data_IF_443017189098
#
_entry.id   IF_443017189098
#
_cell.length_a   1.000
_cell.length_b   1.000
_cell.length_c   1.000
_cell.angle_alpha   90.00
_cell.angle_beta   90.00
_cell.angle_gamma   90.00
#
_symmetry.space_group_name_H-M   'P 1'
#
loop_
_entity.id
_entity.type
_entity.pdbx_description
1 polymer ?
#
# COMPACT_ATOMS: atom_id res chain seq x y z
N UNK A 1 -23.34 16.18 31.61
CA UNK A 1 -22.62 15.28 30.85
C UNK A 1 -23.14 15.81 29.16
N UNK A 2 -22.53 17.05 28.98
CA UNK A 2 -23.27 17.42 27.63
C UNK A 2 -21.48 17.56 27.05
N UNK A 3 -20.36 17.93 27.71
CA UNK A 3 -19.18 17.91 27.24
C UNK A 3 -18.51 16.62 26.10
N UNK A 4 -18.80 15.93 26.62
CA UNK A 4 -18.35 14.59 26.22
C UNK A 4 -18.66 14.22 24.29
N UNK A 5 -20.16 14.26 24.18
CA UNK A 5 -20.39 14.45 23.14
C UNK A 5 -20.40 15.61 22.10
N UNK A 6 -19.90 16.47 22.64
CA UNK A 6 -19.54 17.50 21.83
C UNK A 6 -17.82 17.42 21.39
N UNK A 7 -17.04 16.65 22.25
CA UNK A 7 -15.46 16.47 21.83
C UNK A 7 -15.77 15.13 20.92
N UNK A 8 -16.42 14.37 21.08
CA UNK A 8 -16.68 13.34 20.19
C UNK A 8 -17.11 13.62 18.45
N UNK A 9 -18.03 14.51 18.50
CA UNK A 9 -18.48 14.79 17.30
C UNK A 9 -17.54 15.10 16.66
N UNK A 10 -16.38 16.18 17.18
CA UNK A 10 -15.32 17.14 16.49
C UNK A 10 -14.20 16.34 16.66
N UNK A 11 -13.96 15.35 17.04
CA UNK A 11 -13.02 14.81 16.85
C UNK A 11 -13.32 13.55 15.58
N UNK A 12 -14.59 13.26 15.73
CA UNK A 12 -14.79 12.24 14.35
C UNK A 12 -15.09 12.69 13.36
N UNK A 13 -15.33 14.21 13.24
CA UNK A 13 -15.01 15.24 11.88
C UNK A 13 -13.84 15.46 11.67
N UNK A 14 -12.72 15.35 12.47
CA UNK A 14 -11.46 15.47 12.00
C UNK A 14 -11.30 14.92 11.73
N UNK A 15 -11.24 13.24 12.27
CA UNK A 15 -10.63 11.91 12.07
C UNK A 15 -11.03 11.80 10.16
N UNK A 16 -12.74 12.28 10.37
CA UNK A 16 -12.88 11.62 8.90
C UNK A 16 -12.48 12.99 7.80
N UNK A 17 -12.17 13.81 7.96
CA UNK A 17 -11.24 14.60 7.08
C UNK A 17 -10.09 14.58 7.11
N UNK A 18 -9.24 13.59 7.81
CA UNK A 18 -8.33 13.21 7.64
C UNK A 18 -8.06 11.83 6.31
N UNK A 19 -8.91 10.97 6.63
CA UNK A 19 -9.33 9.71 5.96
C UNK A 19 -9.65 10.39 4.57
N UNK A 20 -10.43 11.72 4.45
CA UNK A 20 -10.46 11.85 3.19
C UNK A 20 -9.50 12.16 2.22
N UNK A 21 -8.84 13.40 2.88
CA UNK A 21 -7.61 13.44 2.44
C UNK A 21 -6.77 12.13 1.75
N UNK A 22 -6.16 11.39 2.88
CA UNK A 22 -5.85 9.92 2.54
C UNK A 22 -6.44 9.09 1.32
N UNK A 23 -7.96 9.12 1.58
CA UNK A 23 -8.33 8.49 0.04
C UNK A 23 -8.01 9.04 -1.05
N UNK A 24 -8.04 10.60 -1.35
CA UNK A 24 -7.55 11.38 -2.73
C UNK A 24 -5.96 10.77 -2.68
N UNK A 25 -5.14 10.72 -1.83
CA UNK A 25 -3.47 10.69 -1.81
C UNK A 25 -3.41 8.88 -2.40
N UNK A 26 -4.53 8.44 -2.30
CA UNK A 26 -4.35 7.05 -2.52
C UNK A 26 -4.91 6.78 -3.93
N UNK A 27 -5.92 7.12 -4.45
CA UNK A 27 -6.55 7.29 -5.62
C UNK A 27 -5.62 7.71 -6.86
N UNK A 28 -4.91 8.91 -6.49
CA UNK A 28 -4.16 9.89 -7.65
C UNK A 28 -2.78 8.82 -7.67
N UNK A 29 -2.30 8.08 -6.03
CA UNK A 29 -1.16 7.46 -6.40
C UNK A 29 -1.32 6.31 -7.20
N UNK A 30 -2.49 5.24 -7.09
CA UNK A 30 -3.14 3.90 -7.64
C UNK A 30 -3.10 4.71 -9.21
N UNK A 31 -3.72 5.80 -9.51
CA UNK A 31 -4.00 6.57 -11.02
C UNK A 31 -2.60 6.87 -11.90
N UNK A 32 -1.51 7.48 -11.00
CA UNK A 32 0.06 7.02 -11.35
C UNK A 32 0.37 5.99 -11.53
N UNK A 33 0.63 4.95 -11.15
CA UNK A 33 0.66 3.69 -11.12
C UNK A 33 0.49 2.88 -12.23
N UNK A 34 -0.86 3.48 -12.42
CA UNK A 34 -1.99 2.93 -13.72
C UNK A 34 -1.10 3.64 -15.04
N UNK A 35 -1.28 4.58 -14.73
CA UNK A 35 -0.29 5.44 -15.91
C UNK A 35 0.86 5.20 -16.39
N UNK A 36 1.84 4.51 -15.15
CA UNK A 36 3.28 4.58 -15.97
C UNK A 36 3.53 2.69 -16.24
N UNK A 37 2.56 1.85 -15.76
CA UNK A 37 2.52 0.56 -16.44
C UNK A 37 1.64 0.42 -17.50
N UNK A 38 0.07 1.35 -17.88
CA UNK A 38 -0.43 0.88 -19.13
C UNK A 38 -0.39 1.19 -20.31
N UNK A 39 1.30 1.69 -20.18
CA UNK A 39 2.02 1.49 -21.75
C UNK A 39 2.20 0.47 -22.11
N UNK A 40 2.63 -0.57 -21.16
CA UNK A 40 2.65 -2.02 -21.16
C UNK A 40 1.48 -3.11 -21.64
N UNK A 41 0.09 -2.68 -21.94
CA UNK A 41 -0.98 -3.23 -22.06
C UNK A 41 -0.71 -4.48 -23.39
N UNK A 42 -0.66 -5.63 -22.43
CA UNK A 42 -0.48 -7.10 -22.85
C UNK A 42 0.23 -7.87 -23.57
N UNK A 43 0.52 -8.19 -22.28
CA UNK A 43 0.96 -9.58 -22.20
C UNK A 43 0.70 -10.93 -20.43
N UNK A 44 0.69 -12.24 -20.82
CA UNK A 44 -0.06 -12.89 -20.57
C UNK A 44 -0.18 -13.58 -19.20
N UNK A 45 -1.71 -13.68 -18.73
CA UNK A 45 -1.92 -14.35 -17.34
C UNK A 45 -1.65 -13.96 -16.08
N UNK A 46 -0.91 -13.24 -15.86
CA UNK A 46 -0.77 -12.47 -14.22
C UNK A 46 -0.67 -11.11 -14.22
N UNK A 47 -1.74 -10.39 -14.01
CA UNK A 47 -2.23 -9.22 -14.41
C UNK A 47 -1.39 -7.53 -13.33
N UNK A 48 -0.30 -7.15 -13.76
CA UNK A 48 0.19 -5.75 -12.85
C UNK A 48 -0.50 -4.49 -12.37
N UNK A 49 -1.66 -4.67 -13.15
CA UNK A 49 -2.07 -3.81 -13.49
C UNK A 49 -3.46 -3.83 -12.23
N UNK A 50 -3.10 -5.05 -11.13
CA UNK A 50 -4.14 -5.84 -9.89
C UNK A 50 -3.51 -4.82 -8.96
N UNK A 51 -2.47 -3.98 -8.54
CA UNK A 51 -1.93 -3.31 -7.26
C UNK A 51 -2.73 -1.98 -7.85
N UNK A 52 -1.83 -1.40 -8.91
CA UNK A 52 -2.45 0.36 -8.89
C UNK A 52 -4.22 0.18 -8.67
N UNK A 53 -4.71 -0.80 -9.59
CA UNK A 53 -6.55 -1.00 -9.19
C UNK A 53 -6.80 -1.05 -8.23
N UNK A 54 -6.05 -1.98 -7.36
CA UNK A 54 -6.38 -1.94 -5.71
C UNK A 54 -6.36 -0.85 -5.16
N UNK A 55 -5.18 -0.32 -5.34
CA UNK A 55 -4.66 1.19 -4.66
C UNK A 55 -6.03 1.87 -4.87
N UNK A 56 -6.90 1.94 -5.90
CA UNK A 56 -8.12 3.04 -7.15
C UNK A 56 -9.12 2.73 -6.02
N UNK A 57 -9.26 1.19 -5.88
CA UNK A 57 -10.45 0.80 -5.45
C UNK A 57 -10.51 0.90 -3.94
N UNK A 58 -9.50 1.05 -2.80
CA UNK A 58 -9.43 1.09 -1.23
C UNK A 58 -9.49 2.52 -1.49
N UNK A 59 -8.96 3.27 -1.99
CA UNK A 59 -8.64 4.98 -1.56
C UNK A 59 -10.15 5.49 -2.01
N UNK A 60 -11.20 4.85 -3.16
CA UNK A 60 -12.38 5.00 -3.65
C UNK A 60 -12.86 4.71 -2.39
N UNK A 61 -13.06 3.81 -1.62
CA UNK A 61 -13.93 3.44 -0.47
C UNK A 61 -13.71 4.02 0.76
N UNK A 62 -12.41 4.58 0.70
CA UNK A 62 -11.99 5.00 1.98
C UNK A 62 -12.80 6.73 2.14
N UNK A 63 -12.28 7.42 0.56
CA UNK A 63 -12.99 8.65 0.45
C UNK A 63 -14.94 8.38 0.82
N UNK A 64 -15.43 7.61 -0.20
CA UNK A 64 -16.40 7.55 -0.12
C UNK A 64 -17.20 7.22 1.43
N UNK A 65 -16.43 6.43 2.17
CA UNK A 65 -17.21 6.42 3.35
C UNK A 65 -16.55 7.58 4.34
N UNK A 66 -15.40 8.12 4.39
CA UNK A 66 -15.15 9.44 4.94
C UNK A 66 -16.10 9.91 4.74
N UNK A 67 -16.25 10.69 3.19
CA UNK A 67 -17.32 11.49 2.70
C UNK A 67 -18.31 11.48 3.42
N UNK A 68 -19.39 10.56 3.55
CA UNK A 68 -20.25 10.55 4.30
C UNK A 68 -20.29 10.82 6.05
N UNK A 69 -19.01 10.27 6.12
CA UNK A 69 -19.21 10.49 7.45
C UNK A 69 -18.86 12.02 8.23
N UNK A 70 -17.89 12.84 7.20
CA UNK A 70 -17.54 14.49 7.53
C UNK A 70 -19.42 14.56 7.06
N UNK A 71 -20.38 14.65 6.17
CA UNK A 71 -21.50 15.29 5.87
C UNK A 71 -22.11 14.88 6.91
N UNK A 72 -22.03 13.32 7.84
CA UNK A 72 -23.24 12.68 8.24
C UNK A 72 -23.07 13.98 9.94
N UNK A 73 -21.76 14.06 10.34
CA UNK A 73 -21.13 14.91 11.12
C UNK A 73 -22.11 16.29 11.20
N UNK A 74 -21.52 17.42 9.79
CA UNK A 74 -22.60 18.41 9.48
C UNK A 74 -23.17 18.28 9.67
N UNK A 75 -24.36 17.78 9.22
CA UNK A 75 -25.98 17.83 9.05
C UNK A 75 -26.77 17.35 10.42
N UNK A 76 -25.85 17.26 11.41
CA UNK A 76 -26.66 16.84 12.91
C UNK A 76 -28.05 15.78 12.28
N UNK A 77 -28.02 14.96 11.24
CA UNK A 77 -29.08 14.28 10.99
C UNK A 77 -28.56 12.62 11.46
N UNK A 78 -29.41 12.36 12.79
CA UNK A 78 -29.40 10.78 13.05
C UNK A 78 -29.24 9.81 11.43
N UNK A 79 -29.94 10.06 10.94
CA UNK A 79 -30.03 9.28 9.72
C UNK A 79 -28.90 8.61 8.86
N UNK A 80 -28.30 9.71 8.63
CA UNK A 80 -26.93 9.42 7.84
C UNK A 80 -25.43 8.87 8.98
N UNK A 81 -25.76 9.42 10.13
CA UNK A 81 -25.10 8.57 11.01
C UNK A 81 -25.28 7.22 11.30
N UNK A 82 -26.37 6.77 11.12
CA UNK A 82 -26.60 5.97 10.86
C UNK A 82 -26.19 4.44 10.16
N UNK A 83 -26.09 5.08 8.83
CA UNK A 83 -25.58 4.46 7.53
C UNK A 83 -24.11 4.50 7.68
N UNK A 84 -23.26 5.62 7.61
CA UNK A 84 -21.94 5.91 8.45
C UNK A 84 -21.49 4.48 9.46
N UNK A 85 -22.50 4.18 10.61
CA UNK A 85 -22.04 3.44 11.51
C UNK A 85 -22.20 2.09 10.92
N UNK A 86 -23.36 1.55 10.08
CA UNK A 86 -23.72 0.24 9.17
C UNK A 86 -22.75 -0.06 7.79
N UNK A 87 -22.32 1.30 7.63
CA UNK A 87 -21.14 0.94 6.79
C UNK A 87 -19.41 0.47 7.29
N UNK A 88 -18.94 1.24 8.37
CA UNK A 88 -18.13 0.50 9.43
C UNK A 88 -18.14 -0.81 9.73
N UNK A 89 -19.77 -1.52 10.08
CA UNK A 89 -19.70 -2.37 10.78
C UNK A 89 -19.46 -3.33 9.37
N UNK A 90 -20.14 -3.75 8.31
CA UNK A 90 -19.84 -3.99 7.00
C UNK A 90 -18.31 -4.17 6.58
N UNK A 91 -17.39 -3.41 6.62
CA UNK A 91 -16.48 -3.30 6.24
C UNK A 91 -15.15 -3.86 7.30
N UNK A 92 -15.95 -4.28 8.76
CA UNK A 92 -15.25 -4.82 9.91
C UNK A 92 -16.06 -6.04 9.72
N UNK A 93 -17.01 -6.42 9.45
CA UNK A 93 -17.22 -8.04 8.94
C UNK A 93 -15.99 -7.80 8.03
N UNK A 94 -15.86 -7.75 6.57
CA UNK A 94 -15.34 -7.80 5.39
C UNK A 94 -13.86 -7.83 5.53
N UNK A 95 -13.07 -6.77 6.72
CA UNK A 95 -11.84 -6.90 6.92
C UNK A 95 -11.38 -8.25 7.60
N UNK A 96 -12.24 -8.89 8.76
CA UNK A 96 -12.47 -10.37 9.39
C UNK A 96 -12.22 -11.37 8.56
N UNK A 97 -13.36 -11.62 7.46
CA UNK A 97 -12.88 -11.97 6.49
C UNK A 97 -11.78 -12.37 5.65
N UNK A 98 -11.11 -10.77 5.34
CA UNK A 98 -9.72 -11.27 4.69
C UNK A 98 -8.91 -11.42 5.17
N UNK A 99 -8.85 -11.44 6.42
CA UNK A 99 -7.99 -11.30 7.63
C UNK A 99 -7.79 -13.02 7.37
N UNK A 100 -8.73 -13.59 7.65
CA UNK A 100 -8.91 -14.92 8.28
C UNK A 100 -8.31 -15.95 6.70
N UNK A 101 -8.99 -15.39 5.59
CA UNK A 101 -8.81 -16.00 4.30
C UNK A 101 -6.93 -15.84 4.29
N UNK A 102 -6.06 -15.06 4.48
CA UNK A 102 -4.99 -14.19 4.50
C UNK A 102 -4.17 -15.43 5.31
N UNK A 103 -4.96 -15.43 5.94
CA UNK A 103 -4.14 -16.66 7.25
C UNK A 103 -3.92 -17.90 6.63
N UNK A 104 -5.45 -18.42 6.00
CA UNK A 104 -5.48 -19.57 5.43
C UNK A 104 -4.57 -20.28 4.34
N UNK A 105 -4.49 -18.81 3.49
CA UNK A 105 -4.13 -18.70 2.09
C UNK A 105 -2.74 -18.12 1.97
N UNK A 106 -2.11 -18.14 3.46
CA UNK A 106 -0.68 -17.64 3.38
C UNK A 106 0.24 -17.60 2.67
N UNK A 107 0.56 -18.73 1.76
CA UNK A 107 1.80 -19.30 1.27
C UNK A 107 0.96 -18.74 -0.54
N UNK A 108 0.13 -18.67 -0.81
CA UNK A 108 -0.68 -18.19 -1.77
C UNK A 108 -0.08 -16.41 -1.97
N UNK A 109 -0.55 -15.66 -1.08
CA UNK A 109 -0.41 -14.47 -0.68
C UNK A 109 1.21 -14.10 -0.95
N UNK A 110 1.74 -15.00 -0.34
CA UNK A 110 4.02 -14.62 -0.25
C UNK A 110 4.22 -15.25 -1.55
N UNK A 111 3.74 -15.63 -2.12
CA UNK A 111 4.36 -16.19 -3.53
C UNK A 111 3.49 -15.14 -4.50
N UNK A 112 2.65 -14.72 -4.08
CA UNK A 112 2.13 -13.38 -5.10
C UNK A 112 2.91 -12.09 -4.75
N UNK A 113 3.22 -11.79 -3.29
CA UNK A 113 4.25 -10.21 -3.24
C UNK A 113 5.70 -10.90 -4.00
N UNK A 114 6.39 -12.39 -4.05
CA UNK A 114 7.62 -12.83 -4.47
C UNK A 114 7.49 -12.45 -6.13
N UNK A 115 6.66 -12.73 -6.57
CA UNK A 115 6.53 -12.34 -8.04
C UNK A 115 6.19 -11.35 -8.80
N UNK A 116 5.85 -10.32 -7.59
CA UNK A 116 5.97 -8.79 -7.22
C UNK A 116 7.04 -8.21 -7.58
N UNK A 117 7.84 -8.88 -6.70
CA UNK A 117 9.24 -8.52 -6.82
C UNK A 117 10.12 -8.76 -7.81
N UNK A 118 9.94 -9.75 -8.59
CA UNK A 118 10.44 -10.52 -9.47
C UNK A 118 9.98 -10.09 -10.51
N UNK A 119 9.05 -9.59 -10.95
CA UNK A 119 8.44 -8.38 -11.72
C UNK A 119 8.93 -7.13 -11.85
N UNK A 120 8.49 -6.37 -11.07
CA UNK A 120 9.79 -4.94 -10.70
C UNK A 120 11.62 -5.23 -11.36
N UNK A 121 12.00 -6.39 -10.84
CA UNK A 121 12.96 -6.78 -11.00
C UNK A 121 13.49 -7.14 -12.35
N UNK A 122 12.40 -7.65 -12.97
CA UNK A 122 12.77 -7.96 -14.85
C UNK A 122 12.20 -6.78 -15.35
N UNK A 123 11.51 -5.70 -14.82
CA UNK A 123 11.30 -4.15 -15.56
C UNK A 123 11.97 -3.12 -15.59
N UNK A 124 12.98 -3.58 -14.60
CA UNK A 124 13.68 -2.33 -13.52
C UNK A 124 14.92 -1.67 -14.75
N UNK A 125 13.91 -1.16 -16.03
CA UNK A 125 14.92 -0.60 -16.79
C UNK A 125 14.09 1.06 -17.30
N UNK A 126 14.76 1.90 -17.83
CA UNK A 126 14.98 3.29 -18.43
C UNK A 126 13.14 3.24 -19.05
N UNK A 127 13.17 2.67 -20.07
CA UNK A 127 11.78 2.67 -20.48
C UNK A 127 10.37 2.25 -19.49
N UNK A 128 10.79 1.67 -18.29
CA UNK A 128 9.49 1.45 -17.50
C UNK A 128 9.69 2.20 -15.98
N UNK A 129 10.99 3.33 -16.34
CA UNK A 129 10.69 4.27 -14.73
C UNK A 129 11.14 3.39 -13.66
N UNK A 130 12.43 2.31 -13.74
CA UNK A 130 13.42 1.64 -13.42
C UNK A 130 12.24 1.17 -11.44
N UNK A 131 11.19 0.55 -11.75
CA UNK A 131 10.11 0.27 -10.64
C UNK A 131 10.88 -0.32 -9.57
N UNK A 132 12.32 -0.98 -9.57
CA UNK A 132 12.79 -1.76 -8.39
C UNK A 132 13.45 -0.35 -7.63
N UNK A 133 13.37 0.73 -8.27
CA UNK A 133 14.11 1.62 -7.60
C UNK A 133 13.31 2.35 -5.92
N UNK A 134 11.97 2.23 -6.66
CA UNK A 134 10.55 2.91 -5.56
C UNK A 134 10.34 1.63 -4.84
N UNK A 135 10.53 0.83 -5.35
CA UNK A 135 10.44 -0.42 -4.10
C UNK A 135 11.78 -0.64 -2.90
N UNK A 136 13.02 -0.44 -3.51
CA UNK A 136 13.76 -0.58 -2.52
C UNK A 136 14.12 0.53 -1.82
N UNK A 137 13.18 1.44 -2.07
CA UNK A 137 13.63 3.16 -1.31
C UNK A 137 11.92 2.85 -0.04
N UNK A 138 10.92 2.05 -0.85
CA UNK A 138 9.55 1.83 0.07
C UNK A 138 9.79 1.11 0.78
N UNK A 139 10.31 -0.23 0.79
CA UNK A 139 10.75 -1.28 1.70
C UNK A 139 11.70 -1.23 2.46
N UNK A 140 12.90 -0.59 1.85
CA UNK A 140 14.31 -0.36 2.22
C UNK A 140 14.90 -1.77 2.22
N UNK A 141 14.90 -2.52 1.21
CA UNK A 141 16.04 -3.32 0.86
C UNK A 141 16.64 -3.48 -0.41
N UNK A 142 17.01 -3.87 -1.09
CA UNK A 142 18.39 -4.06 -1.62
C UNK A 142 18.19 -5.36 -2.82
N UNK A 143 18.43 -5.36 -4.15
CA UNK A 143 18.35 -6.67 -4.90
C UNK A 143 16.80 -6.81 -5.01
N UNK A 144 16.92 -8.07 -5.86
CA UNK A 144 15.54 -9.01 -5.74
C UNK A 144 16.16 -10.16 -4.40
N UNK A 145 16.82 -10.77 -4.52
CA UNK A 145 17.27 -11.66 -3.52
C UNK A 145 18.47 -11.30 -2.55
N UNK A 146 18.94 -10.59 -3.35
CA UNK A 146 20.51 -9.81 -2.76
C UNK A 146 21.03 -9.17 -3.68
N UNK A 147 21.89 -8.21 -2.61
CA UNK A 147 22.38 -6.74 -3.44
C UNK A 147 23.71 -7.37 -4.66
N UNK A 148 24.12 -8.70 -4.53
CA UNK A 148 24.86 -8.95 -5.22
C UNK A 148 24.57 -9.44 -6.75
N UNK A 149 23.20 -9.56 -7.10
CA UNK A 149 22.66 -9.34 -8.37
C UNK A 149 23.26 -8.22 -9.14
N UNK A 150 23.12 -6.92 -8.51
CA UNK A 150 23.71 -5.89 -9.03
C UNK A 150 25.15 -6.20 -9.71
N UNK A 151 26.04 -6.90 -9.24
CA UNK A 151 27.47 -6.94 -9.50
C UNK A 151 28.00 -5.98 -8.91
N UNK A 152 28.55 -4.87 -9.78
CA UNK A 152 29.24 -3.61 -9.41
C UNK A 152 28.99 -2.46 -9.10
N UNK A 153 27.35 -2.68 -9.92
CA UNK A 153 26.98 -1.06 -10.11
C UNK A 153 25.76 -1.51 -9.42
N UNK A 154 25.72 -0.98 -8.07
CA UNK A 154 24.15 -1.04 -6.86
C UNK A 154 23.79 0.15 -7.34
N UNK A 155 22.65 0.51 -7.33
CA UNK A 155 21.71 1.62 -7.50
C UNK A 155 21.49 2.64 -5.97
N UNK A 156 21.42 3.49 -6.37
CA UNK A 156 21.39 4.83 -5.39
C UNK A 156 20.48 4.24 -4.26
N UNK A 157 19.37 3.78 -4.65
CA UNK A 157 18.16 3.48 -4.09
C UNK A 157 18.26 2.39 -3.18
N UNK A 158 19.31 1.23 -3.75
CA UNK A 158 19.48 0.63 -1.98
C UNK A 158 20.17 1.11 -0.56
N UNK A 159 20.71 2.32 -1.09
CA UNK A 159 21.33 3.57 -0.44
C UNK A 159 20.17 4.48 0.54
N UNK A 160 19.09 4.34 0.25
CA UNK A 160 17.80 5.30 0.65
C UNK A 160 18.23 6.60 -0.36
N UNK A 161 18.72 6.59 -1.35
CA UNK A 161 18.85 8.06 -2.20
C UNK A 161 17.43 7.99 -3.06
N UNK A 162 16.81 8.97 -3.70
CA UNK A 162 16.15 9.00 -4.23
C UNK A 162 16.83 9.44 -6.17
N UNK A 163 18.25 9.81 -5.34
CA UNK A 163 18.79 10.49 -6.56
C UNK A 163 19.74 9.20 -7.00
N UNK A 164 19.34 9.52 -8.46
CA UNK A 164 19.91 8.03 -8.48
C UNK A 164 21.67 8.19 -9.32
N UNK A 165 22.06 9.70 -9.13
CA UNK A 165 23.40 9.91 -9.32
C UNK A 165 24.43 9.61 -7.80
N UNK A 166 24.27 9.40 -7.14
CA UNK A 166 24.54 9.38 -5.93
C UNK A 166 25.20 8.19 -5.81
N UNK A 167 26.57 8.00 -5.57
CA UNK A 167 27.51 6.78 -5.20
C UNK A 167 26.84 6.20 -3.60
N UNK A 168 26.63 4.82 -3.61
CA UNK A 168 26.25 3.75 -2.59
C UNK A 168 27.34 3.51 -2.21
N UNK A 169 27.20 4.20 -0.88
CA UNK A 169 28.63 2.87 -0.31
C UNK A 169 28.41 1.53 0.38
N UNK A 170 29.16 0.55 0.19
CA UNK A 170 29.30 -0.90 0.61
C UNK A 170 28.24 -0.98 1.90
N UNK A 171 29.08 -0.41 2.79
CA UNK A 171 28.78 -0.33 4.56
C UNK A 171 27.10 -0.25 4.64
N UNK A 172 25.91 0.56 3.37
CA UNK A 172 25.42 0.74 3.55
C UNK A 172 24.07 -0.53 2.70
N UNK A 173 24.46 -0.64 1.67
CA UNK A 173 23.68 -1.70 0.82
C UNK A 173 23.77 -3.02 1.48
N UNK A 174 25.00 -3.81 2.08
CA UNK A 174 25.35 -4.90 2.58
C UNK A 174 24.83 -5.52 3.42
N UNK A 175 24.12 -4.22 4.32
CA UNK A 175 23.13 -3.86 5.45
C UNK A 175 21.41 -4.88 5.16
N UNK A 176 21.48 -4.24 3.94
CA UNK A 176 20.23 -4.20 3.37
C UNK A 176 19.61 -6.14 3.08
N UNK A 177 18.15 -6.30 3.57
CA UNK A 177 18.24 -7.55 3.29
C UNK A 177 17.54 -7.59 1.62
N UNK A 178 17.63 -8.74 0.99
CA UNK A 178 16.78 -8.74 -0.27
C UNK A 178 15.14 -8.56 0.09
N UNK A 179 15.02 -7.98 -1.67
CA UNK A 179 13.27 -7.29 -1.58
C UNK A 179 12.47 -8.72 -1.38
N UNK A 180 13.04 -9.31 -1.68
CA UNK A 180 12.36 -11.06 -1.56
C UNK A 180 12.53 -11.43 -0.48
N UNK A 181 13.41 -11.05 0.20
CA UNK A 181 13.52 -11.97 1.60
C UNK A 181 12.28 -11.94 2.47
N UNK A 182 12.16 -12.67 2.97
CA UNK A 182 11.51 -13.35 3.94
C UNK A 182 10.19 -12.23 4.57
N UNK A 183 9.27 -12.56 3.30
CA UNK A 183 8.25 -11.90 3.58
C UNK A 183 6.72 -12.41 4.83
N UNK A 184 7.55 -13.94 5.16
CA UNK A 184 6.59 -14.49 6.13
C UNK A 184 6.69 -13.86 7.42
N UNK A 185 7.69 -13.36 7.50
CA UNK A 185 8.27 -12.69 8.52
C UNK A 185 6.97 -11.21 9.37
N UNK A 186 6.99 -10.72 7.91
CA UNK A 186 6.81 -9.48 8.05
C UNK A 186 5.09 -9.53 7.53
N UNK A 187 4.56 -10.71 7.46
CA UNK A 187 2.91 -11.24 7.19
C UNK A 187 2.45 -11.65 8.63
N UNK A 188 3.23 -12.10 9.32
CA UNK A 188 3.44 -12.64 10.47
C UNK A 188 2.95 -12.16 11.78
N UNK A 189 3.64 -10.63 11.58
CA UNK A 189 3.81 -9.66 12.34
C UNK A 189 2.71 -9.13 12.68
N UNK A 190 2.40 -8.28 11.25
CA UNK A 190 0.69 -8.23 10.90
C UNK A 190 -0.51 -8.37 10.99
N UNK A 191 -0.51 -10.06 11.19
CA UNK A 191 -1.73 -11.04 11.30
C UNK A 191 -1.74 -10.80 13.06
N UNK A 192 -0.15 -10.96 13.51
CA UNK A 192 -0.67 -11.09 15.14
C UNK A 192 -0.92 -9.77 15.87
N UNK A 193 -0.78 -8.44 15.29
CA UNK A 193 -1.26 -7.57 16.17
C UNK A 193 -2.82 -6.89 15.09
N UNK A 194 -3.39 -7.62 14.38
CA UNK A 194 -4.96 -7.45 13.95
C UNK A 194 -5.83 -8.44 14.60
N UNK A 195 -5.11 -9.38 15.65
CA UNK A 195 -6.06 -10.61 15.85
C UNK A 195 -6.09 -9.99 18.11
#
# INVERSE_FOLDING_TARGET
>A
MHCFSSILKYLLYFLNLVFVVSGIVLIVCGALLLNSLGNFTKFDGVTIITFPVTFIVIGSVTFLVAFLGSWGSMRNSASLMKIYAICMLILFVLQMVLSIWLFVEKNTFLDFMSRLVDRAWLENDSAHGYPMDDLQLALKCCGNQDYGEYGSDVPASCCGYDDRSKECAASIYELRPGCNDDWESSLSHVIWLKL
#
